data_IF_994577657879
#
_entry.id   IF_994577657879
#
_cell.length_a   1.000
_cell.length_b   1.000
_cell.length_c   1.000
_cell.angle_alpha   90.00
_cell.angle_beta   90.00
_cell.angle_gamma   90.00
#
_symmetry.space_group_name_H-M   'P 1'
#
loop_
_entity.id
_entity.type
_entity.pdbx_description
1 polymer ?
#
# COMPACT_ATOMS: atom_id res chain seq x y z
N UNK A 1 -92.85 -4.79 -21.87
CA UNK A 1 -92.16 -5.31 -20.57
C UNK A 1 -90.45 -5.84 -21.29
N UNK A 2 -89.40 -5.19 -21.19
CA UNK A 2 -88.57 -5.39 -21.17
C UNK A 2 -87.74 -5.64 -20.00
N UNK A 3 -87.27 -6.43 -19.31
CA UNK A 3 -86.25 -6.13 -18.17
C UNK A 3 -84.93 -6.40 -18.97
N UNK A 4 -84.37 -5.20 -18.92
CA UNK A 4 -82.99 -4.54 -19.22
C UNK A 4 -81.96 -5.17 -17.92
N UNK A 5 -80.72 -6.01 -18.07
CA UNK A 5 -80.03 -6.71 -17.09
C UNK A 5 -78.55 -5.96 -17.40
N UNK A 6 -78.40 -5.36 -16.17
CA UNK A 6 -76.87 -4.72 -15.97
C UNK A 6 -76.19 -5.54 -15.62
N UNK A 7 -75.09 -5.52 -16.37
CA UNK A 7 -74.08 -5.92 -16.04
C UNK A 7 -72.78 -5.10 -14.69
N UNK A 8 -72.95 -6.16 -13.71
CA UNK A 8 -71.75 -5.86 -12.76
C UNK A 8 -70.22 -6.06 -13.44
N UNK A 9 -70.06 -4.82 -13.47
CA UNK A 9 -68.33 -4.83 -13.81
C UNK A 9 -67.79 -4.66 -12.62
N UNK A 10 -66.70 -6.16 -12.28
CA UNK A 10 -65.66 -6.11 -11.02
C UNK A 10 -64.59 -5.48 -11.45
N UNK A 11 -63.98 -4.82 -10.47
CA UNK A 11 -62.77 -4.08 -11.27
C UNK A 11 -61.82 -4.54 -10.23
N UNK A 12 -61.11 -5.62 -10.62
CA UNK A 12 -59.74 -5.88 -9.57
C UNK A 12 -59.25 -4.80 -10.20
N UNK A 13 -59.06 -4.39 -8.43
CA UNK A 13 -57.38 -3.14 -8.31
C UNK A 13 -56.34 -4.34 -8.02
N UNK A 14 -55.32 -4.36 -9.02
CA UNK A 14 -54.00 -4.84 -8.49
C UNK A 14 -53.34 -3.91 -7.86
N UNK A 15 -53.00 -4.35 -6.73
CA UNK A 15 -52.13 -3.95 -5.94
C UNK A 15 -50.73 -3.95 -6.30
N UNK A 16 -50.00 -3.23 -7.05
CA UNK A 16 -48.69 -3.99 -7.26
C UNK A 16 -47.75 -2.99 -6.06
N UNK A 17 -47.37 -4.32 -4.93
CA UNK A 17 -46.46 -3.88 -3.72
C UNK A 17 -44.86 -3.77 -4.46
N UNK A 18 -44.79 -2.17 -4.45
CA UNK A 18 -42.91 -2.43 -4.59
C UNK A 18 -42.32 -2.75 -3.74
N UNK A 19 -41.70 -3.70 -4.05
CA UNK A 19 -40.66 -4.03 -2.87
C UNK A 19 -39.24 -3.67 -3.38
N UNK A 20 -39.36 -2.57 -2.37
CA UNK A 20 -38.22 -2.30 -1.57
C UNK A 20 -36.65 -2.66 -1.65
N UNK A 21 -35.87 -2.89 -2.88
CA UNK A 21 -34.91 -4.00 -2.49
C UNK A 21 -33.81 -2.87 -1.91
N UNK A 22 -33.56 -3.07 -0.43
CA UNK A 22 -32.44 -3.00 0.21
C UNK A 22 -31.31 -3.24 -0.09
N UNK A 23 -30.73 -2.32 -0.87
CA UNK A 23 -29.20 -2.34 -1.58
C UNK A 23 -28.07 -2.75 -0.50
N UNK A 24 -27.43 -3.84 0.23
CA UNK A 24 -26.42 -4.03 1.38
C UNK A 24 -25.72 -3.02 0.50
N UNK A 25 -25.08 -1.91 1.82
CA UNK A 25 -23.66 -1.16 1.93
C UNK A 25 -22.43 -2.29 1.17
N UNK A 26 -22.21 -1.48 -0.11
CA UNK A 26 -21.00 -2.04 -0.62
C UNK A 26 -20.21 -1.61 0.29
N UNK A 27 -19.07 -2.94 0.16
CA UNK A 27 -17.94 -3.08 1.23
C UNK A 27 -16.92 -2.03 0.61
N UNK A 28 -16.50 -1.19 1.68
CA UNK A 28 -15.04 0.02 1.47
C UNK A 28 -14.35 -0.32 0.82
N UNK A 29 -14.02 0.03 -0.41
CA UNK A 29 -12.71 0.04 -1.47
C UNK A 29 -11.30 -0.56 0.08
N UNK A 30 -10.62 -1.55 -0.79
CA UNK A 30 -9.64 -1.87 0.23
C UNK A 30 -8.26 -1.33 -0.27
N UNK A 31 -8.06 -0.10 -0.02
CA UNK A 31 -7.02 0.59 0.01
C UNK A 31 -5.79 -0.47 -0.42
N UNK A 32 -5.44 -1.08 0.24
CA UNK A 32 -4.34 -2.23 -0.74
C UNK A 32 -4.83 -3.21 -1.58
N UNK A 33 -5.98 -3.05 -2.26
CA UNK A 33 -5.86 -3.88 -3.78
C UNK A 33 -5.95 -3.02 -4.78
N UNK A 34 -5.31 -3.21 -5.81
CA UNK A 34 -5.51 -2.66 -6.91
C UNK A 34 -6.62 -2.45 -7.66
N UNK A 35 -6.45 -1.69 -8.42
CA UNK A 35 -5.41 -0.67 -9.13
C UNK A 35 -4.97 0.56 -8.28
N UNK A 36 -3.78 0.02 -7.82
CA UNK A 36 -2.88 1.43 -6.82
C UNK A 36 -3.21 3.10 -7.26
N UNK A 37 -3.25 3.56 -6.42
CA UNK A 37 -3.34 5.06 -7.01
C UNK A 37 -1.91 5.67 -6.33
N UNK A 38 -1.26 6.00 -7.67
CA UNK A 38 -0.27 6.96 -7.37
C UNK A 38 1.12 5.98 -6.95
N UNK A 39 1.27 4.96 -7.98
CA UNK A 39 2.66 4.85 -8.15
C UNK A 39 3.35 5.31 -9.33
N UNK A 40 4.49 5.59 -8.97
CA UNK A 40 5.33 6.03 -9.34
C UNK A 40 6.73 5.62 -10.01
N UNK A 41 7.23 5.25 -9.03
CA UNK A 41 8.38 4.18 -9.60
C UNK A 41 8.21 2.57 -9.68
N UNK A 42 7.53 2.27 -8.47
CA UNK A 42 7.01 0.62 -8.65
C UNK A 42 6.47 -0.07 -9.58
N UNK A 43 6.52 -0.97 -10.78
CA UNK A 43 5.53 -1.53 -11.53
C UNK A 43 3.80 -1.88 -11.15
N UNK A 44 3.40 -0.96 -12.19
CA UNK A 44 1.68 -0.98 -12.16
C UNK A 44 1.44 -1.76 -12.51
N UNK A 45 1.13 -2.75 -12.28
CA UNK A 45 1.25 -4.31 -12.46
C UNK A 45 1.48 -5.00 -11.31
N UNK A 46 2.17 -4.53 -10.45
CA UNK A 46 2.32 -5.20 -9.03
C UNK A 46 1.29 -5.72 -8.21
N UNK A 47 1.18 -7.24 -7.74
CA UNK A 47 0.63 -7.88 -7.29
C UNK A 47 0.66 -7.04 -5.60
N UNK A 48 -0.49 -7.40 -4.75
CA UNK A 48 -0.49 -6.65 -3.47
C UNK A 48 0.28 -7.83 -2.86
N UNK A 49 0.42 -8.95 -2.39
CA UNK A 49 1.51 -9.45 -1.57
C UNK A 49 3.19 -8.88 -1.87
N UNK A 50 3.55 -8.53 -3.25
CA UNK A 50 4.62 -7.53 -3.97
C UNK A 50 4.99 -6.07 -3.24
N UNK A 51 4.18 -5.94 -3.47
CA UNK A 51 3.86 -4.78 -2.95
C UNK A 51 3.57 -4.21 -1.17
N UNK A 52 2.95 -5.12 -0.55
CA UNK A 52 2.97 -5.26 1.06
C UNK A 52 4.30 -5.48 1.15
N UNK A 53 5.19 -6.67 0.67
CA UNK A 53 6.36 -6.78 1.27
C UNK A 53 7.48 -5.82 0.91
N UNK A 54 7.35 -5.08 -0.24
CA UNK A 54 8.21 -4.20 -0.24
C UNK A 54 8.29 -3.02 0.85
N UNK A 55 7.15 -2.91 0.40
CA UNK A 55 6.84 -1.16 1.90
C UNK A 55 7.18 -2.22 3.16
N UNK A 56 7.29 -3.52 3.39
CA UNK A 56 7.64 -3.89 4.84
C UNK A 56 9.17 -3.96 4.79
N UNK A 57 9.54 -4.49 3.97
CA UNK A 57 11.33 -4.64 3.67
C UNK A 57 12.04 -2.95 3.41
N UNK A 58 11.16 -2.07 2.90
CA UNK A 58 11.69 -0.13 3.12
C UNK A 58 11.35 0.37 4.76
N UNK A 59 9.95 -0.23 5.25
CA UNK A 59 10.12 0.08 6.58
C UNK A 59 11.16 -0.78 7.59
N UNK A 60 11.59 -1.79 7.74
CA UNK A 60 12.63 -2.55 8.22
C UNK A 60 13.93 -2.15 7.91
N UNK A 61 14.35 -1.41 6.56
CA UNK A 61 15.65 -1.32 6.12
C UNK A 61 15.79 0.27 6.58
N UNK A 62 14.77 1.14 6.99
CA UNK A 62 15.14 2.16 7.42
C UNK A 62 15.04 2.48 8.93
N UNK A 63 14.47 1.31 9.56
CA UNK A 63 14.05 1.28 10.92
C UNK A 63 12.71 2.06 11.40
N UNK A 64 11.72 2.58 10.67
CA UNK A 64 10.54 2.82 10.61
C UNK A 64 9.50 2.39 10.70
N UNK A 65 7.72 2.93 10.80
CA UNK A 65 6.78 2.34 10.19
C UNK A 65 6.01 2.91 9.21
N UNK A 66 4.35 2.29 9.14
CA UNK A 66 4.20 3.02 7.92
C UNK A 66 3.84 4.33 8.12
N UNK A 67 3.30 4.96 8.93
CA UNK A 67 2.74 6.15 9.43
C UNK A 67 4.61 7.37 9.23
N UNK A 68 5.57 7.25 9.11
CA UNK A 68 6.65 7.58 8.37
C UNK A 68 6.38 8.42 7.11
N UNK A 69 5.78 7.73 6.21
CA UNK A 69 5.93 7.99 5.02
C UNK A 69 4.36 7.86 4.25
N UNK A 70 3.66 7.15 5.07
CA UNK A 70 2.06 7.37 4.59
C UNK A 70 1.25 8.09 5.63
N UNK A 71 0.03 9.07 5.44
CA UNK A 71 -0.55 9.79 5.85
C UNK A 71 -1.64 8.33 6.66
N UNK A 72 -1.82 8.59 7.97
CA UNK A 72 -2.24 7.57 8.64
C UNK A 72 -2.12 8.13 10.34
N UNK A 73 -2.54 7.34 11.07
CA UNK A 73 -2.41 7.58 12.39
C UNK A 73 -2.16 5.77 13.49
N UNK A 74 -1.22 5.70 13.93
CA UNK A 74 0.09 4.38 14.73
C UNK A 74 -1.00 3.87 15.35
N UNK A 75 -1.28 2.34 14.82
CA UNK A 75 -2.40 2.10 15.79
C UNK A 75 -3.85 1.74 15.46
N UNK A 76 -4.04 2.35 14.34
CA UNK A 76 -5.48 2.56 13.56
C UNK A 76 -5.34 1.41 12.40
N UNK A 77 -5.99 1.16 12.14
CA UNK A 77 -6.27 -0.20 10.44
C UNK A 77 -5.59 0.23 9.98
N UNK A 78 -4.88 -0.04 8.83
CA UNK A 78 -4.52 0.29 7.53
C UNK A 78 -5.53 0.63 6.36
N UNK A 79 -6.97 0.42 6.60
CA UNK A 79 -7.92 0.90 5.81
C UNK A 79 -8.40 2.30 5.98
N UNK A 80 -7.81 2.86 7.42
CA UNK A 80 -7.67 4.30 7.39
C UNK A 80 -6.54 5.14 7.10
N UNK A 81 -5.80 4.20 6.45
CA UNK A 81 -4.58 5.43 5.87
C UNK A 81 -4.75 5.51 4.24
N UNK A 82 -4.01 7.02 4.32
CA UNK A 82 -3.68 7.89 3.17
C UNK A 82 -2.71 7.09 2.50
N UNK A 83 -2.73 5.90 1.32
CA UNK A 83 -1.49 5.67 1.20
C UNK A 83 -1.16 6.27 -0.01
N UNK A 84 -1.83 6.88 -0.91
CA UNK A 84 -1.83 7.45 -2.12
C UNK A 84 -1.39 9.20 -1.74
N UNK A 85 -2.15 9.57 -0.66
CA UNK A 85 -1.20 11.42 -0.17
C UNK A 85 0.28 11.06 -0.63
N UNK A 86 0.99 12.04 -1.18
CA UNK A 86 2.20 12.54 -1.30
C UNK A 86 2.46 13.91 -0.07
N UNK A 87 1.43 14.32 1.13
CA UNK A 87 1.39 14.95 1.89
C UNK A 87 3.01 15.21 2.66
N UNK A 88 3.57 14.03 2.95
CA UNK A 88 4.96 13.56 3.61
C UNK A 88 5.65 13.31 2.32
N UNK A 89 6.82 14.50 3.17
CA UNK A 89 8.12 14.53 2.10
C UNK A 89 8.97 13.67 1.94
N UNK A 90 9.05 12.26 3.22
CA UNK A 90 9.64 11.19 3.34
C UNK A 90 9.46 9.89 2.41
N UNK A 91 8.34 10.09 1.87
CA UNK A 91 7.61 9.45 1.06
C UNK A 91 7.88 9.99 -0.97
N UNK A 92 7.79 11.32 -0.86
CA UNK A 92 8.96 11.54 -1.58
C UNK A 92 10.55 10.89 -2.37
N UNK A 93 11.02 11.41 -1.07
CA UNK A 93 12.53 11.06 -0.65
C UNK A 93 12.56 9.70 -1.19
N UNK A 94 12.41 9.06 -0.19
CA UNK A 94 12.15 7.29 -0.50
C UNK A 94 11.96 6.82 -2.19
N UNK A 95 10.87 7.84 -3.13
CA UNK A 95 10.97 7.68 -4.41
C UNK A 95 12.14 7.85 -5.18
N UNK A 96 12.91 8.91 -4.55
CA UNK A 96 13.73 9.56 -5.11
C UNK A 96 14.78 8.69 -4.74
N UNK A 97 15.42 7.57 -3.80
CA UNK A 97 15.71 6.53 -3.07
C UNK A 97 15.91 5.23 -4.02
N UNK A 98 14.71 5.07 -4.13
CA UNK A 98 14.25 3.66 -5.00
C UNK A 98 15.30 3.92 -6.47
N UNK A 99 14.21 5.19 -6.72
CA UNK A 99 14.90 5.14 -8.46
C UNK A 99 16.32 4.99 -8.28
N UNK A 100 17.03 6.01 -7.54
CA UNK A 100 18.57 5.87 -7.36
C UNK A 100 19.34 4.66 -7.43
N UNK A 101 18.50 3.42 -6.23
CA UNK A 101 19.12 2.18 -5.81
C UNK A 101 18.84 1.18 -7.54
N UNK A 102 17.67 1.35 -8.11
CA UNK A 102 17.42 0.76 -9.29
C UNK A 102 18.31 1.07 -10.76
N UNK A 103 18.61 2.26 -10.66
CA UNK A 103 20.00 2.90 -11.45
C UNK A 103 21.35 2.14 -11.23
N UNK A 104 21.70 2.11 -9.89
CA UNK A 104 22.76 1.34 -9.73
C UNK A 104 22.41 0.17 -9.83
N UNK A 105 22.12 -0.94 -9.72
CA UNK A 105 21.88 -1.65 -9.95
C UNK A 105 21.75 -2.27 -11.43
N UNK A 106 21.20 -1.68 -12.72
CA UNK A 106 20.79 -1.49 -13.36
C UNK A 106 22.33 -1.28 -14.48
N UNK A 107 22.96 0.28 -14.32
CA UNK A 107 23.83 0.56 -14.90
C UNK A 107 25.11 -0.17 -14.72
N UNK A 108 25.12 -0.42 -13.26
CA UNK A 108 26.93 -0.30 -12.58
C UNK A 108 26.66 -2.03 -12.18
N UNK A 109 25.82 -2.49 -12.01
CA UNK A 109 25.56 -3.95 -11.80
C UNK A 109 24.92 -5.04 -13.22
N UNK A 110 24.75 -4.19 -14.21
CA UNK A 110 23.75 -5.22 -15.05
C UNK A 110 22.87 -5.78 -14.90
N UNK A 111 22.36 -5.33 -13.19
CA UNK A 111 21.10 -6.27 -13.18
C UNK A 111 19.40 -5.68 -13.73
N UNK A 112 19.35 -7.09 -14.53
CA UNK A 112 17.51 -6.78 -15.07
C UNK A 112 16.79 -6.94 -14.47
N UNK A 113 16.02 -7.65 -13.16
CA UNK A 113 15.24 -8.00 -12.23
C UNK A 113 15.65 -7.75 -11.34
N UNK A 114 14.53 -8.24 -10.52
CA UNK A 114 14.65 -7.98 -8.72
C UNK A 114 14.76 -9.27 -8.25
N UNK A 115 15.60 -10.34 -9.03
CA UNK A 115 15.79 -11.69 -8.40
C UNK A 115 17.24 -11.73 -7.97
N UNK A 116 17.88 -11.12 -8.32
CA UNK A 116 19.37 -10.73 -8.03
C UNK A 116 19.94 -9.15 -7.98
N UNK A 117 19.54 -8.35 -7.18
CA UNK A 117 19.51 -7.29 -6.81
C UNK A 117 21.10 -7.19 -6.23
N UNK A 118 21.94 -6.45 -6.25
CA UNK A 118 23.38 -6.17 -5.22
C UNK A 118 23.43 -5.16 -4.46
N UNK A 119 22.33 -4.25 -4.82
CA UNK A 119 22.71 -2.61 -3.55
C UNK A 119 20.85 -2.67 -3.54
N UNK A 120 20.43 -2.40 -2.44
CA UNK A 120 18.90 -2.49 -1.86
C UNK A 120 18.99 -1.36 -0.74
N UNK A 121 17.78 -0.93 -0.04
CA UNK A 121 17.73 0.61 0.48
C UNK A 121 18.88 -0.08 2.34
N UNK A 122 18.60 -1.52 2.45
CA UNK A 122 19.28 -1.86 4.11
C UNK A 122 21.11 -1.90 3.55
N UNK A 123 21.16 -1.75 2.14
CA UNK A 123 23.06 -1.79 1.70
C UNK A 123 23.67 -0.74 2.62
N UNK A 124 22.83 0.41 2.76
CA UNK A 124 23.21 2.36 3.07
C UNK A 124 22.59 2.32 4.72
N UNK A 125 21.45 1.76 4.37
CA UNK A 125 20.37 2.80 5.73
C UNK A 125 20.94 1.71 7.03
N UNK A 126 21.08 0.32 7.15
CA UNK A 126 20.92 -0.69 8.38
C UNK A 126 20.11 -0.84 9.29
N UNK A 127 18.61 0.20 9.22
CA UNK A 127 17.93 -0.02 10.01
C UNK A 127 18.41 1.39 10.54
N UNK A 128 18.38 2.65 9.68
CA UNK A 128 18.13 3.90 10.35
C UNK A 128 18.06 4.41 8.90
N UNK A 129 17.34 5.60 9.46
CA UNK A 129 16.74 6.57 8.66
C UNK A 129 18.16 8.03 7.87
N UNK A 130 19.62 7.54 8.61
CA UNK A 130 20.73 8.30 8.15
C UNK A 130 21.34 7.06 8.13
N UNK A 131 22.35 7.36 6.78
CA UNK A 131 23.00 6.31 6.44
C UNK A 131 24.13 6.85 6.78
N UNK A 132 25.69 5.95 7.80
CA UNK A 132 26.41 6.01 8.32
C UNK A 132 27.30 6.75 7.08
N UNK A 133 28.01 8.04 7.39
CA UNK A 133 28.90 8.54 6.72
C UNK A 133 30.49 8.34 7.25
N UNK A 134 30.85 7.86 8.27
CA UNK A 134 32.11 7.55 8.82
C UNK A 134 31.88 6.57 9.48
N UNK A 135 33.19 5.94 9.66
CA UNK A 135 33.72 4.22 10.26
C UNK A 135 32.94 4.59 11.49
N UNK A 136 32.12 4.00 12.55
CA UNK A 136 32.26 3.95 13.85
C UNK A 136 33.44 3.75 14.50
N UNK A 137 33.82 4.51 16.08
CA UNK A 137 34.75 4.69 16.37
C UNK A 137 34.87 2.95 16.19
N UNK A 138 36.55 2.74 16.28
CA UNK A 138 36.84 1.59 16.66
C UNK A 138 36.87 1.27 17.98
N UNK A 139 36.70 0.02 18.67
CA UNK A 139 36.75 -0.30 20.24
C UNK A 139 37.59 -0.89 20.51
N UNK A 140 38.61 -0.77 20.76
CA UNK A 140 39.85 -1.80 21.46
C UNK A 140 39.41 -2.72 21.57
N UNK A 141 40.47 -3.58 21.09
CA UNK A 141 39.84 -5.28 21.10
C UNK A 141 40.14 -5.62 22.35
N UNK A 142 39.20 -6.47 23.31
CA UNK A 142 39.36 -7.24 24.27
C UNK A 142 40.73 -7.80 24.44
N UNK A 143 41.57 -7.28 25.44
CA UNK A 143 42.74 -7.61 26.39
C UNK A 143 42.83 -8.78 25.86
N UNK A 144 44.16 -9.64 25.29
CA UNK A 144 44.16 -11.22 25.07
C UNK A 144 44.20 -11.57 26.72
N UNK A 145 43.69 -13.08 26.96
CA UNK A 145 43.59 -13.24 28.21
C UNK A 145 45.72 -13.72 28.19
N UNK A 146 45.55 -12.98 29.67
CA UNK A 146 47.30 -13.47 30.15
C UNK A 146 47.48 -14.55 30.38
N UNK A 147 49.23 -15.23 29.95
CA UNK A 147 49.32 -16.36 29.83
C UNK A 147 49.39 -17.02 31.10
#
# INVERSE_FOLDING_TARGET
MNREKLPLAAGCAAFVAAVATAQAPTPAANPLAPPYKNLQVLPKDITQPQLIGNMKFFAQSLGVRCTFCHVGEEGKPLSTFDFASDAKDHKKVARKMLAMVHRINEQDFGVKDFSNVKVTCYTCHRGSTKPLTALPPVEPAPAAPAP
#
